data_IF_926723262056
#
_entry.id   IF_926723262056
#
_cell.length_a   1.000
_cell.length_b   1.000
_cell.length_c   1.000
_cell.angle_alpha   90.00
_cell.angle_beta   90.00
_cell.angle_gamma   90.00
#
_symmetry.space_group_name_H-M   'P 1'
#
loop_
_entity.id
_entity.type
_entity.pdbx_description
1 polymer ?
#
# COMPACT_ATOMS: atom_id res chain seq x y z
N UNK A 1 3.50 -4.69 15.79
CA UNK A 1 3.98 -3.25 15.37
C UNK A 1 2.91 -2.67 15.56
N UNK A 2 3.55 -1.25 15.31
CA UNK A 2 2.43 0.12 15.79
C UNK A 2 1.66 -0.20 14.69
N UNK A 3 0.41 0.21 14.98
CA UNK A 3 -0.77 0.76 14.06
C UNK A 3 -0.46 1.30 12.39
N UNK A 4 0.59 2.50 12.97
CA UNK A 4 0.65 3.87 12.13
C UNK A 4 1.66 2.92 10.87
N UNK A 5 2.53 2.30 10.96
CA UNK A 5 3.57 1.32 10.56
C UNK A 5 2.97 1.04 9.12
N UNK A 6 1.45 0.23 9.12
CA UNK A 6 0.05 -0.09 7.98
C UNK A 6 -0.08 1.33 7.28
N UNK A 7 -0.15 2.54 7.80
CA UNK A 7 -0.15 3.68 6.74
C UNK A 7 1.10 4.42 5.76
N UNK A 8 2.38 3.52 6.27
CA UNK A 8 3.41 4.30 5.48
C UNK A 8 3.15 4.58 3.64
N UNK A 9 2.80 3.25 3.53
CA UNK A 9 2.84 3.83 1.33
C UNK A 9 1.61 4.46 0.98
N UNK A 10 0.86 4.80 2.27
CA UNK A 10 -0.89 5.79 2.07
C UNK A 10 0.35 7.27 2.52
N UNK A 11 0.48 7.32 3.29
CA UNK A 11 1.13 8.64 3.67
C UNK A 11 2.55 9.68 2.97
N UNK A 12 3.54 8.06 2.67
CA UNK A 12 4.15 8.61 1.17
C UNK A 12 4.08 9.21 -0.54
N UNK A 13 2.82 8.09 -0.76
CA UNK A 13 2.05 8.23 -2.09
C UNK A 13 1.22 9.42 -1.98
N UNK A 14 0.60 9.71 -0.50
CA UNK A 14 -0.15 11.04 -0.54
C UNK A 14 0.68 12.17 -0.48
N UNK A 15 1.69 12.38 0.04
CA UNK A 15 2.62 13.43 0.00
C UNK A 15 3.43 13.38 -1.47
N UNK A 16 3.50 12.77 -1.67
CA UNK A 16 3.94 12.78 -3.34
C UNK A 16 3.00 13.57 -4.34
N UNK A 17 2.29 12.95 -4.70
CA UNK A 17 0.72 13.18 -4.86
C UNK A 17 0.63 14.60 -4.74
N UNK A 18 0.24 15.04 -3.53
CA UNK A 18 -0.59 16.29 -3.06
C UNK A 18 0.92 17.29 -3.51
N UNK A 19 1.93 17.36 -3.26
CA UNK A 19 3.14 17.81 -4.12
C UNK A 19 3.23 18.19 -5.19
N UNK A 20 2.86 17.04 -6.24
CA UNK A 20 2.78 16.82 -7.46
C UNK A 20 1.51 18.05 -7.91
N UNK A 21 0.39 18.02 -7.26
CA UNK A 21 -0.52 18.81 -7.45
C UNK A 21 -0.72 20.16 -7.48
N UNK A 22 0.14 20.60 -5.82
CA UNK A 22 0.90 21.71 -5.85
C UNK A 22 1.64 22.23 -6.71
N UNK A 23 2.66 21.58 -7.46
CA UNK A 23 3.23 22.16 -8.31
C UNK A 23 3.00 21.82 -9.74
N UNK A 24 1.50 21.91 -10.22
CA UNK A 24 1.03 21.95 -11.74
C UNK A 24 2.04 20.57 -12.79
N UNK A 25 2.47 19.76 -12.31
CA UNK A 25 3.28 19.04 -12.85
C UNK A 25 2.47 18.43 -13.90
N UNK A 26 1.33 18.46 -14.57
CA UNK A 26 0.21 18.16 -15.09
C UNK A 26 -0.45 17.44 -14.73
N UNK A 27 -1.78 16.66 -15.18
CA UNK A 27 -3.13 16.59 -15.14
C UNK A 27 -2.82 15.02 -14.06
N UNK A 28 -2.78 14.99 -13.27
CA UNK A 28 -3.23 13.81 -11.97
C UNK A 28 -3.97 12.97 -12.66
N UNK A 29 -3.94 11.61 -12.94
CA UNK A 29 -4.92 10.93 -13.66
C UNK A 29 -5.85 10.31 -12.38
N UNK A 30 -7.34 10.46 -12.23
CA UNK A 30 -8.38 9.84 -11.63
C UNK A 30 -8.23 8.66 -10.51
N UNK A 31 -6.94 7.83 -11.27
CA UNK A 31 -7.09 6.58 -11.37
C UNK A 31 -6.02 6.47 -10.22
N UNK A 32 -5.13 7.19 -10.16
CA UNK A 32 -4.18 7.56 -8.80
C UNK A 32 -4.81 7.66 -7.42
N UNK A 33 -5.87 8.59 -7.47
CA UNK A 33 -6.80 8.81 -6.19
C UNK A 33 -6.94 7.45 -5.90
N UNK A 34 -7.74 6.99 -6.75
CA UNK A 34 -8.09 5.41 -6.37
C UNK A 34 -7.54 4.95 -5.79
N UNK A 35 -6.33 4.24 -6.32
CA UNK A 35 -5.14 3.42 -5.65
C UNK A 35 -4.48 4.25 -4.12
N UNK A 36 -4.86 5.54 -4.16
CA UNK A 36 -4.58 5.96 -2.50
C UNK A 36 -5.38 5.90 -1.71
N UNK A 37 -7.06 5.81 -2.29
CA UNK A 37 -7.67 4.97 -1.39
C UNK A 37 -7.54 3.81 -0.64
N UNK A 38 -7.18 2.57 -2.19
CA UNK A 38 -6.85 1.43 -2.03
C UNK A 38 -6.01 1.21 -0.66
N UNK A 39 -4.83 2.23 -0.23
CA UNK A 39 -4.09 2.01 0.50
C UNK A 39 -4.38 2.25 1.93
N UNK A 40 -5.11 3.19 1.52
CA UNK A 40 -5.45 3.88 2.94
C UNK A 40 -6.28 3.06 3.94
N UNK A 41 -7.44 2.13 2.72
CA UNK A 41 -8.19 1.16 2.95
C UNK A 41 -7.40 0.23 4.03
N UNK A 42 -6.24 -0.47 2.96
CA UNK A 42 -5.07 -1.19 3.15
C UNK A 42 -5.21 -1.38 4.70
N UNK A 43 -4.30 -0.19 4.55
CA UNK A 43 -3.87 0.44 6.38
C UNK A 43 -4.76 0.03 7.33
N UNK A 44 -5.69 0.57 7.27
CA UNK A 44 -7.15 0.43 8.18
C UNK A 44 -7.31 -0.59 8.52
N UNK A 45 -7.36 -1.62 7.28
CA UNK A 45 -7.71 -3.20 7.68
C UNK A 45 -6.87 -3.73 8.66
N UNK A 46 -5.69 -3.67 8.14
CA UNK A 46 -4.33 -4.16 8.86
C UNK A 46 -4.56 -3.72 10.36
N UNK A 47 -4.73 -2.11 10.26
CA UNK A 47 -4.82 -1.99 11.84
C UNK A 47 -6.41 -2.34 12.92
N UNK A 48 -6.66 -3.03 12.32
CA UNK A 48 -7.78 -3.81 13.02
C UNK A 48 -7.71 -5.66 12.93
N UNK A 49 -6.25 -5.54 12.52
CA UNK A 49 -6.05 -7.13 12.58
C UNK A 49 -6.77 -7.85 11.03
N UNK A 50 -7.59 -7.19 10.62
CA UNK A 50 -7.84 -8.09 9.05
C UNK A 50 -6.31 -8.18 8.07
N UNK A 51 -5.94 -9.81 8.12
CA UNK A 51 -4.69 -10.15 7.64
C UNK A 51 -5.29 -10.08 5.75
N UNK A 52 -6.56 -9.96 5.60
CA UNK A 52 -7.16 -9.93 4.01
C UNK A 52 -6.75 -8.07 3.64
N UNK A 53 -6.68 -7.12 4.47
CA UNK A 53 -6.52 -5.47 4.17
C UNK A 53 -4.82 -5.97 3.59
N UNK A 54 -4.20 -6.82 3.58
CA UNK A 54 -2.81 -7.00 2.73
C UNK A 54 -3.01 -6.72 1.37
N UNK A 55 -3.87 -7.59 1.02
CA UNK A 55 -3.86 -7.85 -0.79
C UNK A 55 -4.73 -6.89 -1.23
N UNK A 56 -5.89 -5.74 -0.66
CA UNK A 56 -6.29 -4.24 -1.19
C UNK A 56 -4.80 -3.78 -1.60
N UNK A 57 -3.65 -4.20 -0.80
CA UNK A 57 -2.30 -3.08 -0.95
C UNK A 57 -1.78 -3.49 -2.04
N UNK A 58 -1.73 -4.76 -2.65
CA UNK A 58 -0.78 -5.57 -3.45
C UNK A 58 -1.92 -5.18 -4.58
N UNK A 59 -2.82 -5.26 -4.94
CA UNK A 59 -3.68 -4.95 -6.28
C UNK A 59 -3.10 -3.36 -6.69
N UNK A 60 -2.52 -2.22 -5.55
CA UNK A 60 -2.01 -0.98 -6.35
C UNK A 60 -0.71 -1.28 -6.53
N UNK A 61 -0.13 -1.64 -5.81
CA UNK A 61 1.50 -2.18 -6.40
C UNK A 61 1.49 -3.41 -7.88
N UNK A 62 0.80 -3.92 -7.70
CA UNK A 62 0.68 -4.61 -9.21
C UNK A 62 0.60 -3.77 -10.14
N UNK A 63 -0.43 -2.87 -10.05
CA UNK A 63 -0.92 -1.86 -11.11
C UNK A 63 0.22 -1.04 -11.42
N UNK A 64 0.69 -0.65 -10.20
CA UNK A 64 2.28 0.29 -10.75
C UNK A 64 3.27 -0.61 -11.15
N UNK A 65 3.62 -1.78 -10.73
CA UNK A 65 4.74 -2.44 -11.48
C UNK A 65 4.41 -2.36 -12.96
N UNK A 66 2.83 -2.63 -13.41
CA UNK A 66 2.32 -2.98 -14.93
C UNK A 66 2.49 -1.37 -15.27
N UNK A 67 2.00 -0.71 -14.73
CA UNK A 67 2.23 1.15 -15.31
C UNK A 67 3.93 1.14 -15.65
N UNK A 68 4.60 0.95 -14.64
CA UNK A 68 6.21 1.21 -14.61
C UNK A 68 6.93 0.17 -15.90
N UNK A 69 6.28 -0.84 -16.18
CA UNK A 69 6.93 -1.89 -17.52
C UNK A 69 6.37 -1.08 -18.95
N UNK A 70 5.71 -0.03 -19.06
CA UNK A 70 4.79 0.84 -20.44
C UNK A 70 5.76 1.55 -20.56
N UNK A 71 6.47 1.68 -21.79
CA UNK A 71 7.32 2.86 -21.84
C UNK A 71 6.37 4.27 -21.91
N UNK A 72 5.72 5.06 -20.69
CA UNK A 72 5.22 5.62 -20.97
C UNK A 72 6.23 7.25 -21.64
N UNK A 73 7.47 6.91 -21.66
CA UNK A 73 7.97 8.58 -21.60
C UNK A 73 8.85 8.94 -20.41
N UNK A 74 8.24 8.38 -19.71
CA UNK A 74 8.60 9.09 -18.49
C UNK A 74 10.10 8.74 -18.31
N UNK A 75 11.18 9.79 -17.51
CA UNK A 75 12.43 9.55 -16.96
C UNK A 75 12.52 8.76 -16.01
N UNK A 76 12.07 8.46 -15.16
CA UNK A 76 11.84 7.55 -14.05
C UNK A 76 11.01 6.38 -14.26
N UNK A 77 11.62 5.36 -14.27
CA UNK A 77 11.15 3.92 -14.02
C UNK A 77 10.52 3.53 -12.97
N UNK A 78 9.06 3.69 -12.53
CA UNK A 78 7.91 3.45 -11.79
C UNK A 78 7.95 2.18 -11.48
N UNK A 79 8.67 1.21 -11.94
CA UNK A 79 8.80 -0.39 -11.05
C UNK A 79 9.54 -0.89 -10.19
N UNK A 80 10.59 -0.32 -9.94
CA UNK A 80 11.08 -0.29 -8.87
C UNK A 80 10.47 0.15 -7.38
N UNK A 81 9.62 1.53 -7.84
CA UNK A 81 9.08 1.66 -6.62
C UNK A 81 7.29 0.91 -6.41
N UNK A 82 6.63 0.11 -7.55
CA UNK A 82 5.93 -0.94 -7.19
C UNK A 82 6.62 -1.87 -6.97
N UNK A 83 7.67 -2.36 -6.96
CA UNK A 83 8.11 -3.68 -6.21
C UNK A 83 8.78 -3.38 -4.93
N UNK A 84 8.75 -2.05 -4.73
CA UNK A 84 9.03 -1.70 -3.14
C UNK A 84 8.09 -1.97 -2.30
N UNK A 85 6.76 -1.18 -2.69
CA UNK A 85 5.70 -1.54 -2.26
C UNK A 85 4.67 -2.92 -1.98
N UNK A 86 4.67 -3.62 -3.23
CA UNK A 86 4.47 -4.85 -2.81
C UNK A 86 4.97 -5.87 -2.11
N UNK A 87 6.25 -6.01 -1.64
CA UNK A 87 6.89 -6.59 -0.92
C UNK A 87 6.58 -5.55 0.56
N UNK A 88 6.50 -5.13 0.64
CA UNK A 88 5.79 -4.00 1.96
C UNK A 88 4.86 -4.81 2.27
N UNK A 89 3.63 -4.92 1.36
CA UNK A 89 2.32 -5.25 1.97
C UNK A 89 2.48 -6.59 2.09
N UNK A 90 3.25 -7.35 1.27
CA UNK A 90 3.25 -8.97 1.44
C UNK A 90 3.73 -8.96 2.96
N UNK A 91 4.47 -8.17 3.57
CA UNK A 91 5.60 -8.42 4.91
C UNK A 91 4.42 -8.19 5.82
N UNK A 92 3.71 -7.30 5.54
CA UNK A 92 2.49 -6.35 6.56
C UNK A 92 1.39 -7.29 6.48
N UNK A 93 1.14 -8.42 5.17
CA UNK A 93 0.08 -8.84 5.31
C UNK A 93 0.63 -10.23 6.21
N UNK A 94 1.53 -10.90 6.20
CA UNK A 94 2.12 -11.87 6.97
C UNK A 94 1.95 -11.96 8.34
N UNK A 95 2.69 -10.63 8.73
CA UNK A 95 2.98 -10.07 10.08
C UNK A 95 1.00 -9.82 10.78
N UNK A 96 0.23 -9.71 10.16
CA UNK A 96 -0.88 -9.37 10.54
C UNK A 96 -1.35 -10.72 10.86
N UNK A 97 -1.28 -11.81 9.89
CA UNK A 97 -1.41 -13.23 10.02
C UNK A 97 -1.35 -13.68 11.14
N UNK A 98 0.09 -13.62 11.58
CA UNK A 98 1.13 -14.49 12.98
C UNK A 98 -0.30 -13.54 14.20
N UNK A 99 0.18 -12.39 13.76
CA UNK A 99 -0.70 -12.07 14.92
C UNK A 99 -2.23 -12.06 15.63
N UNK A 100 -2.70 -12.40 14.26
CA UNK A 100 -4.04 -13.01 14.71
C UNK A 100 -4.04 -14.62 15.18
N UNK A 101 -2.96 -15.07 14.55
CA UNK A 101 -2.61 -16.53 14.81
C UNK A 101 -2.63 -16.57 16.82
N UNK A 102 -1.69 -16.01 16.72
CA UNK A 102 -1.07 -15.18 18.63
C UNK A 102 -2.51 -15.37 19.10
N UNK A 103 -3.31 -14.43 18.53
CA UNK A 103 -4.31 -13.55 19.52
C UNK A 103 -5.51 -15.03 19.73
N UNK A 104 -5.66 -15.73 18.28
CA UNK A 104 -6.57 -17.27 18.91
C UNK A 104 -6.38 -18.19 19.78
N UNK A 105 -4.89 -17.98 19.71
CA UNK A 105 -4.13 -19.15 20.89
C UNK A 105 -4.24 -18.62 22.03
N UNK A 106 -3.90 -17.93 22.45
CA UNK A 106 -4.37 -17.28 23.82
C UNK A 106 -5.39 -17.20 24.43
N UNK A 107 -6.52 -16.99 23.50
CA UNK A 107 -7.95 -17.61 24.10
C UNK A 107 -8.62 -19.04 23.91
N UNK A 108 -7.68 -19.63 23.21
CA UNK A 108 -7.54 -21.23 23.64
C UNK A 108 -7.27 -21.93 24.66
N UNK A 109 -5.90 -21.15 25.24
CA UNK A 109 -5.01 -21.38 26.71
C UNK A 109 -6.00 -20.62 27.89
N UNK A 110 -6.91 -19.63 28.08
CA UNK A 110 -7.84 -19.06 28.89
C UNK A 110 -8.83 -19.59 29.29
#
# INVERSE_FOLDING_TARGET
MGRILFYIPFILFGMFYGFAAFSNIGPISYIAVVWLVLFFMSGFLLSKNFYWGGLLGILPAINLIYMGTRDTGQIINEMPIGIVVLIYYVICGIVSFINNRKSKNNINKA
#
